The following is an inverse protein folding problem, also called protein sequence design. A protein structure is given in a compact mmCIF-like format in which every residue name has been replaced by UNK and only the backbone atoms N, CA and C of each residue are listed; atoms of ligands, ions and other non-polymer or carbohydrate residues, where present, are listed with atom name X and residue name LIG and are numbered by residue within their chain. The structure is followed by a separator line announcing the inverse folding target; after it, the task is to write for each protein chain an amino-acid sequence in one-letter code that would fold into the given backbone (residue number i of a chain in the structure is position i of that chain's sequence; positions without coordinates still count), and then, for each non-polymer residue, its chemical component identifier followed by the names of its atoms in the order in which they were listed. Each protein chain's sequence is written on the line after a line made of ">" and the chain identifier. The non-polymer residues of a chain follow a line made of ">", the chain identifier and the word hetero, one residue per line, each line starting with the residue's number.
data_IF_011248095500
#
_entry.id   IF_011248095500
#
_cell.length_a   1.000
_cell.length_b   1.000
_cell.length_c   1.000
_cell.angle_alpha   90.00
_cell.angle_beta   90.00
_cell.angle_gamma   90.00
#
_symmetry.space_group_name_H-M   'P 1'
#
loop_
_entity.id
_entity.type
_entity.pdbx_description
1 polymer ?
#
# COMPACT_ATOMS: atom_id res chain seq x y z
N UNK A 1 -5.34 -34.99 3.98
CA UNK A 1 -4.15 -34.79 3.10
C UNK A 1 -4.30 -34.22 2.09
N UNK A 2 -5.65 -34.27 1.97
CA UNK A 2 -6.79 -33.35 0.68
C UNK A 2 -6.51 -31.60 1.19
N UNK A 3 -7.08 -31.68 1.89
CA UNK A 3 -7.44 -30.11 2.76
C UNK A 3 -6.40 -29.64 2.51
N UNK A 4 -5.26 -29.91 3.07
CA UNK A 4 -4.05 -29.39 3.37
C UNK A 4 -3.26 -28.70 1.76
N UNK A 5 -3.73 -29.42 0.83
CA UNK A 5 -2.94 -29.52 -0.61
C UNK A 5 -4.43 -28.35 -1.23
N UNK A 6 -5.33 -28.42 -0.72
CA UNK A 6 -5.99 -27.18 -1.61
C UNK A 6 -6.15 -26.04 -0.92
N UNK A 7 -5.81 -25.90 0.65
CA UNK A 7 -5.36 -24.69 1.07
C UNK A 7 -4.39 -23.91 0.65
N UNK A 8 -3.40 -24.85 0.37
CA UNK A 8 -1.97 -24.37 0.27
C UNK A 8 -1.81 -23.37 -1.56
N UNK A 9 -2.77 -24.38 -2.37
CA UNK A 9 -2.70 -24.60 -3.37
C UNK A 9 -3.97 -23.54 -4.15
N UNK A 10 -4.35 -22.75 -3.46
CA UNK A 10 -5.09 -21.88 -3.67
C UNK A 10 -5.50 -20.55 -2.71
N UNK A 11 -4.61 -20.52 -2.37
CA UNK A 11 -4.42 -19.14 -0.74
C UNK A 11 -3.79 -18.26 -2.70
N UNK A 12 -4.88 -17.00 -2.55
CA UNK A 12 -4.20 -16.20 -3.38
C UNK A 12 -5.09 -14.78 -2.49
N UNK A 13 -4.57 -13.50 -2.98
CA UNK A 13 -5.04 -12.15 -3.11
C UNK A 13 -6.02 -11.78 -4.06
N UNK A 14 -7.25 -10.97 -3.46
CA UNK A 14 -8.07 -10.53 -3.95
C UNK A 14 -7.94 -9.17 -4.14
N UNK A 15 -8.99 -8.56 -4.52
CA UNK A 15 -9.09 -6.83 -4.47
C UNK A 15 -10.74 -6.52 -4.25
N UNK A 16 -10.50 -5.93 -2.76
CA UNK A 16 -12.60 -5.79 -2.72
C UNK A 16 -12.88 -4.49 -2.89
N UNK A 17 -13.39 -3.75 -3.61
CA UNK A 17 -14.42 -2.71 -3.16
C UNK A 17 -15.20 -1.96 -2.36
N UNK A 18 -14.66 -0.88 -1.80
CA UNK A 18 -15.50 -0.64 -0.53
C UNK A 18 -16.09 1.11 -0.60
N UNK A 19 -17.02 1.44 -0.03
CA UNK A 19 -17.23 2.50 0.54
C UNK A 19 -15.55 3.38 0.84
N UNK A 20 -15.19 4.81 0.35
CA UNK A 20 -14.48 5.13 0.77
C UNK A 20 -14.93 5.61 2.30
N UNK A 21 -13.52 5.70 2.88
CA UNK A 21 -13.64 6.08 4.42
C UNK A 21 -13.81 4.56 5.30
N UNK A 22 -14.38 4.06 4.68
CA UNK A 22 -15.03 2.65 5.76
C UNK A 22 -13.56 1.39 5.60
N UNK A 23 -12.68 1.14 4.91
CA UNK A 23 -11.53 0.63 4.32
C UNK A 23 -11.08 -0.40 5.67
N UNK A 24 -11.10 0.50 6.87
CA UNK A 24 -10.32 -0.10 7.87
C UNK A 24 -11.60 -1.02 8.58
N UNK A 25 -12.99 -0.31 8.65
CA UNK A 25 -14.03 -1.13 9.46
C UNK A 25 -14.45 -2.45 8.64
N UNK A 26 -13.95 -2.23 7.28
CA UNK A 26 -14.38 -3.39 6.11
C UNK A 26 -13.31 -4.77 6.84
N UNK A 27 -11.71 -4.38 6.86
CA UNK A 27 -10.67 -5.01 7.81
C UNK A 27 -11.34 -5.50 9.10
N UNK A 28 -11.75 -4.71 9.60
CA UNK A 28 -12.09 -5.69 10.92
C UNK A 28 -13.53 -6.38 11.14
N UNK A 29 -14.34 -5.95 10.39
CA UNK A 29 -15.92 -6.60 10.32
C UNK A 29 -15.32 -7.79 9.40
N UNK A 30 -14.63 -8.18 8.61
CA UNK A 30 -14.08 -9.38 7.22
C UNK A 30 -13.28 -10.28 8.54
N UNK A 31 -12.50 -9.73 9.53
CA UNK A 31 -11.62 -10.99 10.52
C UNK A 31 -12.47 -11.27 11.49
N UNK A 32 -13.23 -10.08 11.97
CA UNK A 32 -14.83 -10.96 12.79
C UNK A 32 -15.49 -11.80 12.22
N UNK A 33 -15.80 -11.64 10.75
CA UNK A 33 -16.81 -12.64 10.39
C UNK A 33 -16.00 -13.94 10.52
N UNK A 34 -14.64 -13.83 9.52
CA UNK A 34 -14.06 -15.14 9.27
C UNK A 34 -13.80 -15.72 10.81
N UNK A 35 -13.56 -15.28 12.18
CA UNK A 35 -13.50 -15.87 13.39
C UNK A 35 -15.15 -16.44 13.68
N UNK A 36 -16.20 -15.77 13.24
CA UNK A 36 -17.22 -16.24 14.39
C UNK A 36 -17.91 -17.02 13.78
N UNK A 37 -17.32 -17.45 11.49
CA UNK A 37 -18.14 -18.17 11.12
C UNK A 37 -17.83 -19.38 10.88
N UNK A 38 -16.42 -19.31 11.76
CA UNK A 38 -15.31 -20.48 11.45
C UNK A 38 -14.72 -20.72 10.13
N UNK A 39 -14.15 -19.55 9.63
CA UNK A 39 -14.01 -19.46 7.87
C UNK A 39 -12.41 -18.70 8.31
N UNK A 40 -11.94 -18.92 9.19
CA UNK A 40 -10.28 -18.53 9.33
C UNK A 40 -8.74 -19.35 8.69
N UNK A 41 -9.68 -20.78 8.29
CA UNK A 41 -8.98 -21.41 7.36
C UNK A 41 -9.21 -20.99 5.97
N UNK A 42 -9.93 -20.22 5.14
CA UNK A 42 -10.65 -19.45 3.83
C UNK A 42 -10.57 -18.03 4.16
N UNK A 43 -9.99 -17.41 5.24
CA UNK A 43 -9.78 -16.24 4.98
C UNK A 43 -8.43 -15.73 5.90
N UNK A 44 -7.47 -15.41 5.51
CA UNK A 44 -5.99 -15.63 5.96
C UNK A 44 -5.70 -13.92 6.94
N UNK A 45 -5.60 -13.13 5.69
CA UNK A 45 -5.12 -12.09 6.14
C UNK A 45 -6.26 -10.78 5.47
N UNK A 46 -6.13 -9.45 5.90
CA UNK A 46 -6.89 -9.02 5.05
C UNK A 46 -5.96 -7.08 5.22
N UNK A 47 -5.90 -6.47 3.86
CA UNK A 47 -4.57 -5.60 3.94
C UNK A 47 -5.56 -4.19 3.73
N UNK A 48 -5.58 -2.83 3.96
CA UNK A 48 -5.60 -1.80 3.31
C UNK A 48 -4.29 -0.78 3.18
N UNK A 49 -4.24 -1.11 1.42
CA UNK A 49 -2.79 0.10 1.18
C UNK A 49 -2.66 1.23 1.87
N UNK A 50 -2.00 1.45 2.19
CA UNK A 50 -1.35 3.11 3.44
C UNK A 50 -0.06 3.21 2.24
N UNK A 51 0.69 4.36 2.84
CA UNK A 51 1.49 4.94 2.63
C UNK A 51 1.94 5.78 3.45
N UNK A 52 2.76 6.25 4.09
CA UNK A 52 3.36 7.44 5.19
C UNK A 52 4.00 8.45 4.31
N UNK A 53 2.86 9.18 4.14
CA UNK A 53 3.22 10.64 4.09
C UNK A 53 4.29 11.87 4.83
N UNK A 54 5.09 12.54 4.65
CA UNK A 54 5.31 13.53 5.53
C UNK A 54 4.92 15.06 4.83
N UNK A 55 4.00 15.58 5.84
CA UNK A 55 3.29 16.74 5.31
C UNK A 55 3.60 17.63 6.24
N UNK A 56 4.17 18.81 5.78
CA UNK A 56 4.76 20.27 6.59
C UNK A 56 3.13 20.65 7.01
N UNK A 57 3.12 20.90 7.93
CA UNK A 57 1.97 21.51 8.47
C UNK A 57 2.26 22.90 9.73
N UNK A 58 2.10 24.29 9.42
CA UNK A 58 2.21 24.99 10.25
C UNK A 58 3.61 25.00 10.46
N UNK A 59 4.82 24.78 9.47
CA UNK A 59 5.66 24.93 10.05
C UNK A 59 6.15 23.72 10.63
N UNK A 60 5.88 22.50 10.86
CA UNK A 60 5.81 21.51 11.37
C UNK A 60 5.95 19.91 10.64
N UNK A 61 6.80 18.69 10.47
CA UNK A 61 6.51 18.11 9.88
C UNK A 61 5.50 17.50 10.43
N UNK A 62 4.83 16.38 9.94
CA UNK A 62 4.03 15.79 10.83
C UNK A 62 3.83 13.94 9.63
N UNK A 63 3.96 13.19 10.48
CA UNK A 63 3.58 11.98 9.69
C UNK A 63 2.55 11.37 9.61
N UNK A 64 2.27 11.60 8.35
CA UNK A 64 0.09 11.13 8.26
C UNK A 64 0.44 10.02 7.14
N UNK A 65 -0.43 8.63 7.50
CA UNK A 65 -0.84 7.61 6.74
C UNK A 65 -1.51 7.86 5.86
N UNK A 66 -1.58 7.58 4.63
CA UNK A 66 -2.22 7.90 3.14
C UNK A 66 -2.87 6.73 3.01
N UNK A 67 -4.00 6.57 2.73
CA UNK A 67 -4.48 5.60 1.94
C UNK A 67 -4.09 5.84 0.78
N UNK A 68 -3.31 4.60 -0.44
CA UNK A 68 -2.75 4.50 -1.73
C UNK A 68 -3.88 4.13 -2.50
N UNK A 69 -5.05 3.35 -2.21
CA UNK A 69 -5.98 3.31 -3.33
C UNK A 69 -7.21 3.57 -2.25
N UNK A 70 -7.88 5.08 -2.26
CA UNK A 70 -9.37 4.96 -1.37
C UNK A 70 -10.42 3.68 -1.77
N UNK A 71 -11.15 3.07 -0.92
CA UNK A 71 -12.38 2.69 -1.48
C UNK A 71 -11.48 0.97 -1.52
N UNK A 72 -10.48 0.75 -1.44
CA UNK A 72 -9.90 -0.61 -2.13
C UNK A 72 -9.52 -1.48 -0.97
N UNK A 73 -9.54 -2.37 -0.31
CA UNK A 73 -9.51 -3.93 0.42
C UNK A 73 -8.34 -5.18 -0.10
N UNK A 74 -6.85 -5.29 0.41
CA UNK A 74 -6.65 -6.46 -0.15
C UNK A 74 -6.85 -7.42 1.28
N UNK A 75 -7.19 -9.19 0.32
CA UNK A 75 -8.04 -10.20 1.38
C UNK A 75 -7.05 -11.13 0.44
N UNK A 76 -6.26 -11.88 1.99
CA UNK A 76 -5.76 -13.36 1.21
C UNK A 76 -6.62 -14.46 1.99
N UNK A 77 -7.46 -14.82 0.86
CA UNK A 77 -8.47 -15.85 0.81
C UNK A 77 -8.43 -17.14 0.00
N UNK A 78 -8.94 -18.41 0.36
CA UNK A 78 -9.44 -19.48 -0.51
C UNK A 78 -10.46 -19.19 -1.01
N UNK A 79 -10.95 -19.04 -2.40
CA UNK A 79 -12.20 -18.53 -3.33
C UNK A 79 -13.38 -19.97 -3.22
N UNK A 80 -13.96 -19.76 -2.01
CA UNK A 80 -14.73 -20.99 -2.14
C UNK A 80 -16.66 -20.25 -1.99
N UNK A 81 -17.73 -20.80 -2.67
CA UNK A 81 -18.68 -20.16 -2.32
C UNK A 81 -19.17 -19.61 -1.44
N UNK A 82 -18.86 -20.22 -0.04
CA UNK A 82 -19.05 -19.91 1.27
C UNK A 82 -18.24 -18.65 1.30
N UNK A 83 -16.44 -18.82 1.40
CA UNK A 83 -15.89 -17.46 1.22
C UNK A 83 -16.06 -16.15 0.73
N UNK A 84 -16.74 -16.32 -1.05
CA UNK A 84 -17.14 -15.41 -1.63
C UNK A 84 -18.22 -14.59 -0.95
N UNK A 85 -19.49 -15.71 -0.70
CA UNK A 85 -20.49 -14.86 -0.18
C UNK A 85 -20.06 -14.70 1.06
N UNK A 86 -19.58 -14.59 2.31
CA UNK A 86 -19.55 -14.14 3.54
C UNK A 86 -18.51 -12.70 3.23
N UNK A 87 -17.36 -12.66 2.49
CA UNK A 87 -16.53 -11.49 2.28
C UNK A 87 -17.56 -10.16 1.36
N UNK A 88 -18.15 -11.10 0.33
CA UNK A 88 -19.09 -9.97 -0.46
C UNK A 88 -20.49 -9.47 0.22
N UNK A 89 -20.72 -10.23 1.59
CA UNK A 89 -22.10 -10.05 2.13
C UNK A 89 -21.42 -8.75 3.15
N UNK A 90 -20.19 -8.55 3.35
CA UNK A 90 -19.48 -7.64 4.87
C UNK A 90 -20.22 -6.27 4.83
N UNK A 91 -20.90 -5.55 5.33
CA UNK A 91 -20.95 -4.14 5.44
C UNK A 91 -20.28 -3.59 4.85
N UNK A 92 -20.29 -2.29 4.20
CA UNK A 92 -19.61 -1.23 3.10
C UNK A 92 -18.71 -1.99 1.87
N UNK A 93 -18.66 -3.57 2.07
CA UNK A 93 -18.38 -4.03 0.79
C UNK A 93 -19.31 -4.09 -0.43
N UNK A 94 -18.71 -3.44 -1.54
CA UNK A 94 -19.38 -2.96 -2.78
C UNK A 94 -19.36 -3.90 -3.99
N UNK A 95 -18.23 -4.65 -3.49
CA UNK A 95 -18.21 -6.00 -4.18
C UNK A 95 -17.07 -6.34 -4.52
N UNK A 96 -16.16 -7.61 -5.19
CA UNK A 96 -14.94 -7.86 -5.71
C UNK A 96 -14.53 -7.27 -7.15
N UNK A 97 -13.21 -6.70 -6.91
CA UNK A 97 -12.50 -6.18 -7.92
C UNK A 97 -12.48 -7.26 -9.29
N UNK A 98 -12.69 -7.00 -10.37
CA UNK A 98 -11.99 -8.09 -11.39
C UNK A 98 -13.10 -9.26 -11.93
N UNK A 99 -14.50 -9.12 -11.09
CA UNK A 99 -15.73 -9.75 -11.18
C UNK A 99 -16.59 -9.55 -12.18
N UNK A 100 -16.75 -10.31 -13.16
CA UNK A 100 -17.20 -10.42 -14.66
C UNK A 100 -18.72 -10.42 -14.33
N UNK A 101 -19.42 -9.71 -13.78
CA UNK A 101 -20.98 -10.03 -13.48
C UNK A 101 -21.36 -10.58 -12.33
N UNK A 102 -22.87 -10.48 -12.02
CA UNK A 102 -22.98 -10.57 -10.41
C UNK A 102 -23.42 -11.90 -10.26
N UNK A 103 -22.19 -12.51 -9.51
CA UNK A 103 -22.13 -13.31 -8.97
C UNK A 103 -21.05 -14.63 -10.04
N UNK A 104 -20.44 -14.00 -10.08
CA UNK A 104 -19.15 -14.66 -10.65
C UNK A 104 -18.09 -14.22 -9.74
N UNK A 105 -17.08 -15.00 -9.42
CA UNK A 105 -16.21 -15.18 -8.76
C UNK A 105 -14.75 -14.33 -9.61
N UNK A 106 -14.31 -13.85 -8.46
CA UNK A 106 -13.13 -12.64 -9.17
C UNK A 106 -11.84 -13.62 -9.44
N UNK A 107 -10.81 -13.11 -9.93
CA UNK A 107 -9.57 -13.40 -10.39
C UNK A 107 -8.84 -13.62 -9.41
N UNK A 108 -7.66 -13.64 -9.11
CA UNK A 108 -6.51 -13.33 -7.85
C UNK A 108 -5.80 -12.60 -8.71
N UNK A 109 -5.42 -11.54 -7.72
CA UNK A 109 -3.83 -10.79 -8.27
C UNK A 109 -2.56 -11.46 -8.94
N UNK A 110 -1.61 -10.82 -9.94
CA UNK A 110 -0.81 -12.14 -10.10
C UNK A 110 0.16 -11.65 -8.92
N UNK A 111 0.88 -12.53 -8.57
CA UNK A 111 2.37 -12.90 -7.54
C UNK A 111 3.00 -11.48 -7.50
N UNK A 112 3.21 -10.87 -8.70
CA UNK A 112 4.32 -9.77 -9.52
C UNK A 112 3.07 -8.53 -9.08
N UNK A 113 2.08 -8.64 -8.63
CA UNK A 113 1.42 -7.25 -8.33
C UNK A 113 0.85 -7.38 -6.75
N UNK A 114 0.75 -8.94 -6.13
CA UNK A 114 0.94 -8.73 -4.73
C UNK A 114 1.83 -8.35 -4.23
N UNK A 115 3.15 -8.80 -4.76
CA UNK A 115 4.85 -8.43 -4.26
C UNK A 115 5.01 -6.36 -4.35
N UNK A 116 4.62 -6.45 -5.77
CA UNK A 116 4.64 -4.85 -5.40
C UNK A 116 3.59 -4.17 -3.99
N UNK A 117 2.22 -4.16 -4.13
CA UNK A 117 1.51 -4.03 -3.01
C UNK A 117 2.02 -4.02 -1.45
N UNK A 118 3.09 -5.21 -1.58
CA UNK A 118 2.87 -5.64 -0.27
C UNK A 118 4.33 -5.25 0.30
N UNK A 119 5.23 -4.58 -0.36
CA UNK A 119 6.64 -4.49 -0.57
C UNK A 119 6.17 -2.58 0.64
N UNK A 120 5.35 -2.42 0.39
CA UNK A 120 5.01 -0.87 1.48
C UNK A 120 4.40 -1.03 2.23
N UNK A 121 4.07 -2.27 2.38
CA UNK A 121 3.15 -2.54 4.02
C UNK A 121 4.09 -3.44 4.73
N UNK A 122 4.15 -2.29 5.66
CA UNK A 122 4.60 -3.22 7.05
C UNK A 122 6.39 -4.13 7.13
N UNK A 123 6.35 -4.25 6.07
CA UNK A 123 7.57 -4.32 5.76
C UNK A 123 8.87 -3.24 5.57
N UNK A 124 10.36 -3.56 6.48
CA UNK A 124 10.81 -2.36 6.42
C UNK A 124 11.27 -1.95 4.89
N UNK A 125 11.05 -0.79 4.39
CA UNK A 125 11.25 -1.09 2.89
C UNK A 125 12.85 -1.17 2.91
N UNK A 126 13.29 -1.42 2.19
CA UNK A 126 14.84 -1.81 1.86
C UNK A 126 15.41 -0.02 1.18
N UNK A 127 15.95 0.42 2.64
CA UNK A 127 16.61 1.52 2.37
C UNK A 127 17.25 1.42 1.10
N UNK A 128 16.50 2.87 0.28
CA UNK A 128 17.01 2.93 -1.00
C UNK A 128 18.80 2.99 -1.02
N UNK A 129 19.38 2.16 -2.03
CA UNK A 129 20.73 2.52 -2.18
C UNK A 129 21.07 4.06 -2.88
N UNK A 130 21.41 4.95 -2.21
CA UNK A 130 21.52 6.64 -2.71
C UNK A 130 22.73 6.32 -2.89
N UNK A 131 23.00 6.49 -4.75
CA UNK A 131 24.42 6.38 -5.33
C UNK A 131 24.89 8.24 -4.91
N UNK A 132 24.79 8.87 -4.09
CA UNK A 132 24.83 9.67 -3.90
C UNK A 132 26.02 10.51 -2.29
N UNK A 133 26.67 11.27 -2.20
CA UNK A 133 27.45 11.65 -1.13
C UNK A 133 26.94 12.76 -0.76
N UNK A 134 27.73 13.23 0.76
CA UNK A 134 27.31 14.67 1.19
C UNK A 134 28.09 15.57 0.56
N UNK A 135 27.86 16.52 0.07
CA UNK A 135 29.12 17.65 -0.73
C UNK A 135 28.86 17.22 -1.92
N UNK A 136 28.39 16.56 -2.79
CA UNK A 136 28.20 16.06 -4.40
C UNK A 136 27.13 17.11 -4.87
N UNK A 137 27.85 16.90 -6.20
CA UNK A 137 27.23 18.89 -6.77
C UNK A 137 25.85 17.76 -7.89
N UNK A 138 24.98 17.94 -8.03
CA UNK A 138 24.04 17.62 -8.38
C UNK A 138 22.71 18.53 -9.67
N UNK A 139 22.11 18.31 -10.48
CA UNK A 139 21.48 18.99 -11.23
C UNK A 139 19.99 18.77 -10.77
N UNK A 140 19.24 19.64 -10.43
CA UNK A 140 17.85 19.39 -10.67
C UNK A 140 16.89 19.60 -11.59
N UNK A 141 15.95 18.77 -11.84
CA UNK A 141 15.45 18.43 -13.03
C UNK A 141 13.79 18.48 -12.78
N UNK A 142 13.30 18.55 -12.09
CA UNK A 142 12.08 18.99 -11.71
C UNK A 142 11.84 20.62 -10.75
N UNK A 143 10.80 21.03 -10.45
CA UNK A 143 10.16 22.16 -9.71
C UNK A 143 10.87 22.99 -10.29
N UNK A 144 10.75 24.60 -9.38
CA UNK A 144 11.53 25.77 -9.47
C UNK A 144 12.75 26.05 -9.48
N UNK A 145 13.53 25.16 -9.09
CA UNK A 145 14.89 24.84 -9.32
C UNK A 145 15.62 24.58 -10.23
N UNK A 146 14.90 23.88 -11.34
CA UNK A 146 15.21 22.73 -12.70
C UNK A 146 16.25 23.63 -13.11
N UNK A 147 17.27 22.86 -13.79
CA UNK A 147 18.56 23.00 -14.62
C UNK A 147 19.15 24.38 -13.19
N UNK A 148 19.16 23.79 -12.12
CA UNK A 148 20.19 24.63 -11.46
C UNK A 148 21.34 23.67 -11.17
N UNK A 149 22.00 23.76 -10.47
CA UNK A 149 23.80 22.76 -10.00
C UNK A 149 23.20 23.20 -8.57
N UNK A 150 23.20 21.95 -7.18
CA UNK A 150 23.83 22.46 -5.93
C UNK A 150 24.69 21.71 -5.41
N UNK A 151 24.51 21.36 -4.60
CA UNK A 151 25.40 20.57 -3.61
C UNK A 151 24.49 19.93 -2.12
N UNK A 152 24.52 18.48 -2.51
CA UNK A 152 24.11 17.88 -1.20
C UNK A 152 24.23 18.10 0.28
N UNK A 153 24.03 18.73 1.11
CA UNK A 153 23.97 18.78 2.26
C UNK A 153 23.34 17.66 3.53
N UNK A 154 22.18 16.98 3.03
CA UNK A 154 22.09 16.05 3.62
C UNK A 154 20.89 14.84 2.99
N UNK A 155 21.06 13.58 3.23
CA UNK A 155 20.95 12.87 3.11
C UNK A 155 19.89 11.57 3.71
N UNK A 156 18.39 11.51 3.59
CA UNK A 156 17.60 10.93 4.33
C UNK A 156 17.34 9.50 3.65
N UNK A 157 17.78 8.32 3.33
CA UNK A 157 17.19 7.31 2.60
C UNK A 157 16.01 6.22 3.11
N UNK A 158 16.10 6.63 4.94
CA UNK A 158 14.42 6.22 5.07
C UNK A 158 13.02 7.22 4.72
N UNK A 159 13.40 8.28 4.42
CA UNK A 159 12.65 8.98 3.55
C UNK A 159 12.38 9.86 2.07
N UNK A 160 13.01 8.69 1.22
CA UNK A 160 13.46 9.33 -0.23
C UNK A 160 13.97 10.55 -0.27
N UNK A 161 14.20 11.18 0.80
CA UNK A 161 14.82 12.63 0.03
C UNK A 161 15.92 12.67 0.49
N UNK A 162 16.49 13.64 -0.77
CA UNK A 162 17.94 14.95 -0.26
C UNK A 162 17.77 16.31 -0.67
N UNK A 163 18.21 16.91 0.62
CA UNK A 163 18.82 18.42 1.11
C UNK A 163 19.51 18.48 0.03
N UNK A 164 19.46 19.60 -0.61
CA UNK A 164 20.27 20.31 -1.95
C UNK A 164 20.34 21.60 -1.70
N UNK A 165 21.33 22.42 -1.29
CA UNK A 165 21.85 23.55 -1.23
C UNK A 165 21.99 23.90 -2.72
N UNK A 166 21.26 25.35 -3.39
CA UNK A 166 21.47 25.73 -4.33
C UNK A 166 21.72 27.26 -4.30
N UNK A 167 22.69 27.98 -4.48
CA UNK A 167 23.20 29.61 -4.21
C UNK A 167 21.85 30.06 -5.66
N UNK A 168 21.22 30.91 -5.03
CA UNK A 168 20.62 31.63 -5.71
C UNK A 168 20.56 33.58 -5.06
N UNK A 169 21.03 34.20 -6.35
CA UNK A 169 21.64 35.85 -6.08
C UNK A 169 22.26 35.75 -4.71
N UNK A 170 23.43 34.78 -4.72
CA UNK A 170 24.88 34.55 -3.88
C UNK A 170 23.94 34.25 -2.41
N UNK A 171 22.88 34.18 -1.99
CA UNK A 171 22.77 33.11 -1.08
C UNK A 171 22.09 31.82 -1.22
N UNK A 172 23.18 31.08 -0.41
CA UNK A 172 22.95 29.38 -0.15
C UNK A 172 21.72 29.14 0.16
N UNK A 173 20.63 28.48 -0.74
CA UNK A 173 19.14 28.03 -0.36
C UNK A 173 18.94 26.73 -0.33
N UNK A 174 18.50 25.92 0.73
CA UNK A 174 18.37 24.38 0.75
C UNK A 174 16.86 24.06 0.22
#
# INVERSE_FOLDING_TARGET
>A
KEKNMVETAQKKWYVLHTYSGYEDKVKSDLLSRAQSMGMQDYIFRVMVPEEEKVETVRGKKQEIEEKIFPGYVLVEMVMTDESWFIVRNTPNVTGFVGSHGGGSKPSPLLDEEVTRLLKNQGQPAKKPVVNFDIGESVTITEGAFNGMVGKITDIQPDKYKLYVSVDMFGSATT
#
